data_IF_182648773879
#
_entry.id   IF_182648773879
#
_cell.length_a   1.000
_cell.length_b   1.000
_cell.length_c   1.000
_cell.angle_alpha   90.00
_cell.angle_beta   90.00
_cell.angle_gamma   90.00
#
_symmetry.space_group_name_H-M   'P 1'
#
loop_
_entity.id
_entity.type
_entity.pdbx_description
1 polymer ?
#
# COMPACT_ATOMS: atom_id res chain seq x y z
N UNK A 1 -1.61 -47.30 -1.75
CA UNK A 1 -2.91 -46.22 -1.24
C UNK A 1 -2.74 -45.97 -0.07
N UNK A 2 -1.84 -45.59 0.94
CA UNK A 2 -2.00 -44.97 2.50
C UNK A 2 -1.22 -43.48 2.18
N UNK A 3 -2.12 -42.23 2.76
CA UNK A 3 -2.38 -40.89 2.34
C UNK A 3 -1.64 -41.02 4.38
N UNK A 4 -0.51 -40.50 4.53
CA UNK A 4 -0.11 -39.58 6.10
C UNK A 4 0.00 -38.01 5.79
N UNK A 5 -1.35 -37.39 6.59
CA UNK A 5 -1.58 -36.40 6.84
C UNK A 5 -0.52 -35.62 8.04
N UNK A 6 0.45 -34.99 7.75
CA UNK A 6 1.61 -34.40 8.62
C UNK A 6 0.18 -32.96 9.08
N UNK A 7 0.03 -33.05 10.37
CA UNK A 7 -0.05 -31.92 11.27
C UNK A 7 0.87 -31.39 11.80
N UNK A 8 1.23 -30.26 11.75
CA UNK A 8 1.98 -29.23 12.05
C UNK A 8 2.04 -29.27 13.63
N UNK A 9 2.93 -29.35 14.34
CA UNK A 9 2.96 -29.88 15.98
C UNK A 9 3.05 -28.41 16.38
N UNK A 10 1.85 -27.99 16.85
CA UNK A 10 2.24 -27.21 17.91
C UNK A 10 2.70 -27.01 19.67
N UNK A 11 3.71 -26.79 19.77
CA UNK A 11 4.67 -27.04 21.20
C UNK A 11 4.74 -25.65 21.83
N UNK A 12 4.23 -25.56 22.87
CA UNK A 12 4.15 -23.92 23.83
C UNK A 12 4.89 -24.52 24.98
N UNK A 13 6.31 -23.93 24.60
CA UNK A 13 7.19 -24.12 25.92
C UNK A 13 7.04 -22.73 27.13
N UNK A 14 6.31 -23.02 27.92
CA UNK A 14 6.77 -22.13 29.04
C UNK A 14 8.03 -21.85 29.82
N UNK A 15 8.84 -20.76 29.98
CA UNK A 15 9.56 -21.00 30.73
C UNK A 15 10.24 -20.44 32.30
N UNK A 16 10.51 -21.07 33.14
CA UNK A 16 10.93 -20.90 34.58
C UNK A 16 11.16 -19.35 35.36
N UNK A 17 10.56 -19.18 35.82
CA UNK A 17 11.37 -17.67 37.02
C UNK A 17 11.05 -18.57 37.95
N UNK A 18 13.08 -18.79 38.39
CA UNK A 18 13.50 -19.53 39.64
C UNK A 18 12.44 -18.33 40.66
N UNK A 19 12.22 -18.88 41.56
CA UNK A 19 11.89 -18.13 43.17
C UNK A 19 12.96 -18.26 43.87
N UNK A 20 13.92 -16.91 44.45
CA UNK A 20 14.83 -17.35 45.91
C UNK A 20 13.90 -16.91 46.51
N UNK A 21 14.06 -18.39 47.78
CA UNK A 21 13.67 -18.20 48.83
C UNK A 21 14.36 -17.31 50.03
N UNK A 22 13.51 -16.30 50.11
CA UNK A 22 14.25 -15.78 51.47
C UNK A 22 13.32 -15.72 52.58
N UNK A 23 13.51 -16.75 53.66
CA UNK A 23 13.14 -16.97 54.82
C UNK A 23 12.70 -15.37 55.81
N UNK A 24 11.21 -15.66 56.63
CA UNK A 24 11.02 -15.27 57.59
C UNK A 24 12.00 -14.82 58.50
N UNK A 25 11.71 -13.31 59.00
CA UNK A 25 12.60 -13.27 60.23
C UNK A 25 11.77 -11.99 60.86
N UNK A 26 10.95 -11.70 61.85
CA UNK A 26 10.48 -11.04 62.30
C UNK A 26 11.36 -9.45 63.15
N UNK A 27 11.38 -8.67 63.82
CA UNK A 27 10.87 -7.87 64.90
C UNK A 27 10.27 -6.24 64.16
N UNK A 28 9.65 -5.43 65.12
CA UNK A 28 9.29 -4.54 64.80
C UNK A 28 10.16 -3.11 65.41
N UNK A 29 9.94 -2.25 64.96
CA UNK A 29 9.70 -0.94 65.97
C UNK A 29 9.31 0.54 64.83
N UNK A 30 8.75 1.28 64.93
CA UNK A 30 8.04 2.17 64.91
C UNK A 30 9.06 3.78 64.14
N UNK A 31 8.00 4.78 63.50
CA UNK A 31 8.14 5.84 63.42
C UNK A 31 8.29 5.85 61.75
N UNK A 32 7.57 6.67 60.91
CA UNK A 32 7.38 7.57 59.81
C UNK A 32 7.67 8.69 59.30
N UNK A 33 7.15 9.40 58.26
CA UNK A 33 7.26 9.78 57.00
C UNK A 33 8.31 9.81 55.90
N UNK A 34 8.27 9.60 54.67
CA UNK A 34 8.84 9.73 53.75
C UNK A 34 8.24 9.41 52.20
N UNK A 35 7.65 10.41 51.33
CA UNK A 35 7.14 10.44 50.51
C UNK A 35 7.44 9.22 49.08
N UNK A 36 7.31 7.91 48.60
CA UNK A 36 7.24 8.21 47.44
C UNK A 36 6.19 6.99 46.95
N UNK A 37 5.48 7.70 45.77
CA UNK A 37 4.26 7.79 44.84
C UNK A 37 5.10 6.27 44.27
N UNK A 38 4.57 4.97 44.59
CA UNK A 38 4.31 4.15 43.96
C UNK A 38 3.50 4.47 42.71
N UNK A 39 4.09 4.35 41.70
CA UNK A 39 3.40 4.11 39.94
C UNK A 39 3.31 2.99 40.24
N UNK A 40 2.09 1.98 40.31
CA UNK A 40 2.30 1.23 39.76
C UNK A 40 2.51 1.06 38.13
N UNK A 41 3.29 0.56 37.50
CA UNK A 41 3.45 -0.11 36.37
C UNK A 41 2.63 -1.21 35.78
N UNK A 42 2.12 -1.16 35.03
CA UNK A 42 1.15 -2.11 35.01
C UNK A 42 1.32 -2.95 33.06
N UNK A 43 2.10 -3.87 33.90
CA UNK A 43 3.13 -4.75 33.04
C UNK A 43 2.50 -5.45 32.18
N UNK A 44 2.43 -4.81 30.92
CA UNK A 44 2.26 -5.73 29.84
C UNK A 44 2.94 -6.15 29.60
N UNK A 45 3.61 -7.13 29.75
CA UNK A 45 4.79 -8.20 29.27
C UNK A 45 4.43 -8.58 28.26
N UNK A 46 4.98 -7.85 26.96
CA UNK A 46 5.28 -8.03 25.59
C UNK A 46 6.64 -9.40 25.87
N UNK A 47 6.58 -10.64 25.69
CA UNK A 47 7.44 -11.44 25.48
C UNK A 47 7.74 -11.12 24.36
N UNK A 48 8.70 -10.16 23.38
CA UNK A 48 9.24 -10.72 22.20
C UNK A 48 10.13 -11.41 22.05
N UNK A 49 9.49 -12.42 20.96
CA UNK A 49 9.76 -13.86 20.96
C UNK A 49 11.25 -13.73 20.19
N UNK A 50 12.04 -15.28 20.77
CA UNK A 50 12.86 -16.29 19.69
C UNK A 50 12.25 -16.32 18.81
N UNK A 51 12.92 -15.97 17.50
CA UNK A 51 12.46 -16.60 16.41
C UNK A 51 13.30 -17.47 16.23
N UNK A 52 12.16 -19.02 15.87
CA UNK A 52 12.67 -20.18 15.88
C UNK A 52 13.66 -20.38 14.91
N UNK A 53 15.21 -20.89 15.45
CA UNK A 53 15.50 -21.97 14.41
C UNK A 53 16.64 -23.15 15.31
N UNK A 54 17.31 -24.08 14.56
CA UNK A 54 17.84 -24.92 15.09
C UNK A 54 19.19 -24.48 15.96
N UNK A 55 18.80 -24.54 17.13
CA UNK A 55 20.06 -24.08 18.45
C UNK A 55 19.64 -22.75 19.52
N UNK A 56 19.92 -22.79 20.31
CA UNK A 56 19.94 -21.64 21.32
C UNK A 56 20.42 -20.04 20.23
N UNK A 57 19.96 -19.17 20.57
CA UNK A 57 20.07 -17.76 20.25
C UNK A 57 21.62 -17.34 20.85
N UNK A 58 23.12 -16.71 19.76
CA UNK A 58 24.14 -16.75 19.86
C UNK A 58 24.67 -15.24 19.87
N UNK A 59 23.62 -14.20 19.86
CA UNK A 59 23.79 -12.40 20.25
C UNK A 59 22.45 -12.29 20.64
N UNK A 60 21.99 -11.02 21.11
CA UNK A 60 21.48 -10.34 22.04
C UNK A 60 21.28 -8.96 21.68
N UNK A 61 20.41 -8.28 21.20
CA UNK A 61 20.45 -6.61 21.03
C UNK A 61 19.53 -6.32 21.89
N UNK A 62 20.30 -5.10 22.40
CA UNK A 62 19.33 -4.08 23.35
C UNK A 62 18.78 -3.07 22.49
N UNK A 63 17.69 -2.82 22.27
CA UNK A 63 16.68 -1.80 21.77
C UNK A 63 17.14 -0.72 22.39
N UNK A 64 16.52 0.48 22.05
CA UNK A 64 16.79 1.85 22.99
C UNK A 64 15.75 2.15 23.73
N UNK A 65 14.87 1.29 23.97
CA UNK A 65 13.65 1.39 25.15
C UNK A 65 14.37 0.12 25.95
N UNK A 66 15.78 -0.48 25.92
CA UNK A 66 16.33 -1.47 27.04
C UNK A 66 15.89 -3.32 27.06
N UNK A 67 14.83 -3.29 25.84
CA UNK A 67 14.17 -4.22 25.71
C UNK A 67 15.11 -5.56 25.00
N UNK A 68 15.68 -6.64 25.10
CA UNK A 68 16.36 -8.08 25.05
C UNK A 68 15.66 -8.31 23.68
N UNK A 69 15.90 -8.81 22.57
CA UNK A 69 15.82 -9.56 21.42
C UNK A 69 16.88 -9.95 21.18
N UNK A 70 16.78 -11.46 21.02
CA UNK A 70 17.23 -12.79 20.68
C UNK A 70 17.62 -12.95 19.20
N UNK A 71 18.70 -13.06 18.99
CA UNK A 71 18.81 -13.38 17.31
C UNK A 71 20.07 -14.60 17.50
N UNK A 72 20.03 -14.76 15.64
CA UNK A 72 21.40 -16.00 15.10
C UNK A 72 22.42 -15.42 14.39
N UNK A 73 23.51 -15.57 14.82
CA UNK A 73 24.55 -14.67 13.73
C UNK A 73 24.90 -15.12 12.28
N UNK A 74 23.98 -16.45 12.56
CA UNK A 74 24.30 -17.19 11.07
C UNK A 74 23.09 -16.86 9.85
N UNK A 75 22.12 -16.37 10.88
CA UNK A 75 20.89 -15.67 9.87
C UNK A 75 20.86 -14.39 9.86
N UNK A 76 21.74 -13.80 10.84
CA UNK A 76 21.99 -12.23 10.16
C UNK A 76 22.96 -12.36 8.96
N UNK A 77 24.37 -12.91 9.14
CA UNK A 77 25.46 -12.89 8.46
C UNK A 77 24.34 -13.37 6.46
N UNK A 78 24.00 -14.51 6.22
CA UNK A 78 22.98 -14.46 5.42
C UNK A 78 22.35 -13.67 4.61
N UNK A 79 22.00 -12.83 5.20
CA UNK A 79 20.66 -11.74 4.65
C UNK A 79 21.21 -10.14 4.25
N UNK A 80 22.41 -9.93 5.56
CA UNK A 80 23.01 -8.35 5.30
C UNK A 80 24.60 -8.62 4.78
N UNK A 81 24.92 -7.61 3.56
CA UNK A 81 25.50 -7.54 3.00
C UNK A 81 26.66 -6.40 3.51
N UNK A 82 26.78 -6.10 4.90
CA UNK A 82 27.37 -5.29 5.13
C UNK A 82 27.35 -5.75 7.10
N UNK A 83 27.50 -6.89 7.61
CA UNK A 83 27.76 -7.68 8.58
C UNK A 83 26.87 -6.68 9.30
N UNK A 84 26.07 -6.44 9.30
CA UNK A 84 24.63 -6.06 9.94
C UNK A 84 25.65 -4.52 10.54
N UNK A 85 25.63 -3.67 10.00
CA UNK A 85 26.09 -1.96 10.57
C UNK A 85 27.66 -2.56 11.18
N UNK A 86 28.45 -3.91 10.28
CA UNK A 86 29.79 -4.16 10.78
C UNK A 86 29.73 -4.51 12.20
N UNK A 87 28.25 -5.01 12.88
CA UNK A 87 28.33 -5.22 14.34
C UNK A 87 28.27 -6.41 14.32
N UNK A 88 28.30 -7.10 13.61
CA UNK A 88 28.89 -8.70 13.50
C UNK A 88 29.94 -9.59 13.36
N UNK A 89 31.07 -8.31 13.99
CA UNK A 89 32.43 -8.66 14.01
C UNK A 89 32.60 -10.38 15.26
N UNK A 90 33.26 -11.11 14.74
CA UNK A 90 33.84 -12.52 15.75
C UNK A 90 33.94 -12.04 16.96
N UNK A 91 33.37 -11.73 18.35
CA UNK A 91 34.06 -11.78 19.11
C UNK A 91 34.15 -13.15 20.20
N UNK A 92 35.12 -13.61 20.21
CA UNK A 92 35.98 -14.67 20.79
C UNK A 92 35.83 -15.42 22.30
N UNK A 93 34.89 -13.98 23.07
CA UNK A 93 35.07 -14.27 24.50
C UNK A 93 34.32 -14.64 24.99
N UNK A 94 32.91 -14.28 24.55
CA UNK A 94 31.18 -14.76 25.78
C UNK A 94 30.44 -14.27 24.26
N UNK A 95 29.79 -15.68 24.46
CA UNK A 95 28.51 -15.95 24.15
C UNK A 95 27.29 -15.91 24.83
N UNK A 96 25.95 -15.45 24.79
CA UNK A 96 26.03 -14.49 23.67
C UNK A 96 26.40 -13.30 24.03
N UNK A 97 27.08 -12.41 22.65
CA UNK A 97 27.42 -11.44 22.52
C UNK A 97 26.26 -10.19 22.87
N UNK A 98 26.49 -9.07 23.63
CA UNK A 98 25.25 -7.91 23.61
C UNK A 98 25.68 -7.32 22.90
N UNK A 99 24.60 -6.40 21.91
CA UNK A 99 25.26 -5.34 21.24
C UNK A 99 23.31 -4.36 21.50
N UNK A 100 23.77 -2.76 21.91
CA UNK A 100 23.24 -1.73 21.30
C UNK A 100 22.94 -1.57 20.48
N UNK A 101 21.68 -1.03 20.56
CA UNK A 101 20.66 -0.34 19.02
C UNK A 101 20.22 0.47 19.27
N UNK A 102 20.07 1.55 18.03
CA UNK A 102 19.44 2.95 18.59
C UNK A 102 17.97 2.73 18.27
N UNK A 103 17.30 1.85 17.37
CA UNK A 103 16.10 1.82 17.35
C UNK A 103 14.95 1.46 18.59
N UNK A 104 14.04 1.16 18.16
CA UNK A 104 12.95 0.85 19.58
C UNK A 104 12.85 -0.25 18.88
N UNK A 105 12.13 -1.38 20.18
CA UNK A 105 12.08 -3.20 20.18
C UNK A 105 10.80 -3.30 18.90
N UNK A 106 9.89 -2.31 18.67
CA UNK A 106 9.07 -2.98 17.34
C UNK A 106 9.99 -2.42 16.04
N UNK A 107 10.82 -1.43 15.66
CA UNK A 107 11.40 -1.28 14.63
C UNK A 107 12.40 -2.46 14.42
N UNK A 108 13.24 -2.72 15.99
CA UNK A 108 14.16 -4.28 15.44
C UNK A 108 13.10 -5.33 15.51
N UNK A 109 11.97 -5.58 16.06
CA UNK A 109 11.04 -6.54 15.72
C UNK A 109 10.73 -7.12 14.04
N UNK A 110 10.22 -5.84 13.41
CA UNK A 110 10.41 -6.15 11.93
C UNK A 110 11.34 -6.40 11.62
N UNK A 111 12.77 -5.70 11.58
CA UNK A 111 13.78 -6.05 10.74
C UNK A 111 14.58 -7.44 11.28
N UNK A 112 14.15 -7.83 12.12
CA UNK A 112 13.95 -9.45 12.53
C UNK A 112 13.23 -10.35 11.77
N UNK A 113 12.18 -10.36 11.87
CA UNK A 113 10.30 -10.82 10.95
C UNK A 113 11.03 -10.70 9.22
N UNK A 114 11.71 -9.76 9.20
CA UNK A 114 11.70 -9.86 7.94
C UNK A 114 13.60 -10.41 7.33
N UNK A 115 14.26 -10.64 8.16
CA UNK A 115 15.31 -11.74 8.33
C UNK A 115 14.98 -13.12 8.23
N UNK A 116 14.53 -13.48 9.20
CA UNK A 116 13.91 -14.71 9.14
C UNK A 116 12.86 -15.04 7.89
N UNK A 117 12.37 -14.21 7.55
CA UNK A 117 11.04 -14.53 6.78
C UNK A 117 9.69 -15.09 7.29
N UNK A 118 9.83 -14.80 8.94
CA UNK A 118 8.45 -15.39 9.52
C UNK A 118 7.24 -14.22 9.66
N UNK A 119 6.32 -14.99 9.82
CA UNK A 119 4.55 -13.84 9.69
C UNK A 119 4.98 -13.27 10.81
N UNK A 120 4.09 -11.93 10.53
CA UNK A 120 4.00 -11.09 11.98
C UNK A 120 3.40 -11.92 13.08
N UNK A 121 1.93 -12.71 12.55
CA UNK A 121 1.29 -13.23 13.45
C UNK A 121 1.91 -14.21 14.66
N UNK A 122 1.70 -13.20 16.10
CA UNK A 122 0.12 -12.93 16.36
C UNK A 122 1.10 -11.43 16.53
N UNK A 123 1.86 -11.06 16.70
CA UNK A 123 2.43 -9.28 16.40
C UNK A 123 1.83 -8.79 15.19
N UNK A 124 1.28 -7.04 15.34
CA UNK A 124 0.81 -6.16 14.64
C UNK A 124 1.59 -5.37 14.30
N UNK A 125 2.62 -5.04 13.60
CA UNK A 125 3.73 -3.98 13.77
C UNK A 125 2.86 -2.75 13.17
N UNK A 126 2.92 -1.45 13.80
CA UNK A 126 2.30 0.23 13.17
C UNK A 126 3.15 0.17 12.04
N UNK A 127 2.06 0.96 11.13
CA UNK A 127 3.13 1.68 9.92
C UNK A 127 3.97 2.29 10.09
N UNK A 128 4.14 3.10 11.12
CA UNK A 128 5.68 3.61 11.95
C UNK A 128 6.61 3.08 11.87
N UNK A 129 6.37 1.73 12.98
CA UNK A 129 7.41 1.17 13.03
C UNK A 129 7.90 0.12 11.36
N UNK A 130 7.24 -0.20 10.51
CA UNK A 130 7.13 -0.52 9.07
C UNK A 130 8.12 0.61 8.31
N UNK A 131 7.72 1.80 8.41
CA UNK A 131 8.31 2.94 7.96
C UNK A 131 9.70 3.08 8.28
N UNK A 132 9.96 3.12 9.44
CA UNK A 132 11.17 3.13 10.60
C UNK A 132 12.15 1.69 10.40
N UNK A 133 11.66 1.00 10.36
CA UNK A 133 12.49 -0.53 9.71
C UNK A 133 12.68 -0.63 8.34
N UNK A 134 12.05 -0.23 7.47
CA UNK A 134 12.41 -0.02 5.67
C UNK A 134 13.49 1.42 6.00
N UNK A 135 13.48 2.14 6.73
CA UNK A 135 14.21 3.15 6.71
C UNK A 135 15.69 2.82 7.26
N UNK A 136 15.50 1.50 8.27
CA UNK A 136 16.59 1.19 8.84
C UNK A 136 17.70 -0.01 7.53
N UNK A 137 16.71 -0.16 6.90
CA UNK A 137 16.79 -1.71 6.02
C UNK A 137 18.71 -1.45 5.70
N UNK A 138 18.99 -0.15 5.04
CA UNK A 138 20.47 0.38 4.50
C UNK A 138 21.55 0.25 5.45
N UNK A 139 21.31 0.49 6.16
CA UNK A 139 21.90 0.62 7.48
C UNK A 139 22.48 -0.49 7.79
N UNK A 140 21.52 -2.01 8.46
CA UNK A 140 21.56 -3.44 8.49
C UNK A 140 22.27 -3.99 7.20
N UNK A 141 22.42 -3.34 6.36
CA UNK A 141 22.79 -4.44 4.99
C UNK A 141 21.49 -4.79 3.63
N UNK A 142 20.35 -4.74 4.36
CA UNK A 142 19.27 -5.34 3.91
C UNK A 142 18.95 -4.31 2.73
N UNK A 143 18.22 -4.84 1.11
CA UNK A 143 18.17 -4.30 0.05
C UNK A 143 16.89 -4.31 0.50
N UNK A 144 16.13 -3.13 0.33
CA UNK A 144 14.42 -2.73 0.40
C UNK A 144 14.20 -3.12 -0.82
N UNK A 145 14.16 -3.20 -1.42
CA UNK A 145 13.69 -3.85 -3.01
C UNK A 145 12.82 -5.40 -2.83
N UNK A 146 14.42 -6.16 -2.73
CA UNK A 146 14.72 -7.81 -2.50
C UNK A 146 13.54 -8.26 -1.33
N UNK A 147 13.65 -7.00 0.10
CA UNK A 147 12.58 -7.39 1.37
C UNK A 147 11.31 -7.42 1.11
N UNK A 148 10.79 -6.27 0.58
CA UNK A 148 9.63 -5.84 0.45
C UNK A 148 9.09 -6.06 -0.95
N UNK A 149 9.04 -7.19 -1.10
CA UNK A 149 8.45 -7.93 -2.55
C UNK A 149 7.72 -8.60 -2.28
N UNK A 150 6.12 -8.87 -3.55
CA UNK A 150 5.11 -9.33 -3.62
C UNK A 150 5.74 -10.93 -3.00
N UNK A 151 4.81 -11.18 -1.63
CA UNK A 151 4.69 -12.85 -1.45
C UNK A 151 5.80 -12.65 -0.04
N UNK A 152 6.12 -11.18 0.71
CA UNK A 152 6.61 -11.41 2.00
C UNK A 152 5.90 -10.96 3.04
N UNK A 153 6.00 -11.53 3.90
CA UNK A 153 5.11 -11.12 5.02
C UNK A 153 5.10 -9.33 5.42
N UNK A 154 6.06 -8.85 5.00
CA UNK A 154 6.11 -7.79 5.36
C UNK A 154 5.55 -6.47 4.06
N UNK A 155 5.44 -7.06 3.09
CA UNK A 155 4.99 -6.30 2.16
C UNK A 155 3.27 -6.70 1.77
N UNK A 156 2.78 -7.80 2.36
CA UNK A 156 1.78 -8.35 2.49
C UNK A 156 0.92 -7.39 4.04
N UNK A 157 1.82 -7.21 4.93
CA UNK A 157 1.87 -6.02 6.23
C UNK A 157 1.25 -4.27 5.81
N UNK A 158 2.66 -4.42 5.20
CA UNK A 158 2.41 -3.03 4.54
C UNK A 158 1.06 -2.49 3.75
N UNK A 159 0.58 -3.56 2.63
CA UNK A 159 -0.45 -3.70 2.01
C UNK A 159 -1.86 -3.30 2.89
N UNK A 160 -1.82 -3.84 3.97
CA UNK A 160 -3.02 -4.11 4.66
C UNK A 160 -3.35 -2.31 4.97
N UNK A 161 -2.42 -2.05 5.35
CA UNK A 161 -2.34 -0.29 5.82
C UNK A 161 -2.45 0.75 4.89
N UNK A 162 -2.58 0.07 3.49
CA UNK A 162 -3.10 1.18 2.37
C UNK A 162 -4.82 1.92 2.69
N UNK A 163 -5.17 0.88 2.89
CA UNK A 163 -6.81 1.70 3.25
C UNK A 163 -6.55 2.89 4.05
N UNK A 164 -6.12 2.75 4.81
CA UNK A 164 -6.09 3.51 6.23
C UNK A 164 -5.11 4.82 6.15
N UNK A 165 -4.21 4.11 5.12
CA UNK A 165 -3.15 5.39 5.39
C UNK A 165 -2.53 5.59 3.96
N UNK A 166 -2.95 5.92 2.48
CA UNK A 166 -2.30 5.61 1.15
C UNK A 166 -1.42 6.84 0.98
N UNK A 167 -1.69 8.04 1.20
CA UNK A 167 -0.76 9.01 1.05
C UNK A 167 1.01 8.40 2.04
N UNK A 168 0.61 7.81 3.13
CA UNK A 168 1.97 7.36 4.10
C UNK A 168 2.63 6.34 3.29
N UNK A 169 1.49 5.43 3.05
CA UNK A 169 1.75 4.25 2.70
C UNK A 169 2.84 4.23 0.97
N UNK A 170 2.23 5.26 0.04
CA UNK A 170 2.76 5.64 -0.67
C UNK A 170 3.88 6.60 -0.95
N UNK A 171 4.30 7.51 0.08
CA UNK A 171 5.31 8.29 0.73
C UNK A 171 6.99 6.92 0.73
N UNK A 172 6.32 6.45 1.80
CA UNK A 172 7.24 5.36 2.16
C UNK A 172 7.76 4.33 1.21
N UNK A 173 6.55 3.88 0.17
CA UNK A 173 6.82 3.21 -1.02
C UNK A 173 7.89 4.08 -1.77
N UNK A 174 7.71 4.49 -1.86
CA UNK A 174 8.33 6.17 -2.84
C UNK A 174 9.98 6.40 -2.57
N UNK A 175 10.20 6.36 -1.46
CA UNK A 175 11.58 6.65 -0.55
C UNK A 175 12.54 5.72 -1.11
N UNK A 176 11.77 4.20 -1.11
CA UNK A 176 12.67 2.89 -1.56
C UNK A 176 12.21 2.51 -2.66
N UNK A 177 11.85 3.09 -3.69
CA UNK A 177 11.32 2.62 -4.88
C UNK A 177 10.82 1.25 -4.61
N UNK A 178 9.88 0.85 -4.22
CA UNK A 178 8.99 -0.47 -3.76
C UNK A 178 7.59 0.07 -4.61
N UNK A 179 8.07 0.17 -5.88
CA UNK A 179 6.91 0.77 -6.80
C UNK A 179 5.38 -0.22 -7.06
N UNK A 180 5.64 -1.85 -6.49
CA UNK A 180 4.70 -2.67 -6.37
C UNK A 180 3.48 -2.08 -5.21
N UNK A 181 4.20 -1.65 -3.98
CA UNK A 181 3.43 -0.96 -3.20
C UNK A 181 2.84 0.54 -3.46
N UNK A 182 3.58 1.43 -3.97
CA UNK A 182 3.58 2.61 -4.67
C UNK A 182 2.23 2.46 -5.20
N UNK A 183 2.08 1.54 -6.60
CA UNK A 183 0.98 1.60 -7.39
C UNK A 183 -0.15 0.83 -6.83
N UNK A 184 -0.22 -0.12 -5.94
CA UNK A 184 -1.68 -0.39 -5.01
C UNK A 184 -1.68 0.88 -4.47
N UNK A 185 -1.20 1.39 -3.76
CA UNK A 185 -1.49 2.74 -3.03
C UNK A 185 -2.06 3.70 -4.12
N UNK A 186 -1.90 3.79 -4.94
CA UNK A 186 -2.14 5.15 -6.00
C UNK A 186 -3.42 5.18 -6.13
N UNK A 187 -4.14 3.61 -6.31
CA UNK A 187 -5.56 3.67 -6.71
C UNK A 187 -6.15 4.47 -5.38
N UNK A 188 -6.59 4.21 -4.26
CA UNK A 188 -6.77 5.04 -3.32
C UNK A 188 -6.40 6.28 -2.88
N UNK A 189 -5.49 7.15 -3.54
CA UNK A 189 -5.28 8.24 -3.82
C UNK A 189 -6.00 8.96 -4.99
N UNK A 190 -6.68 8.00 -5.82
CA UNK A 190 -7.37 8.68 -6.81
C UNK A 190 -8.15 10.00 -6.67
N UNK A 191 -8.84 9.65 -5.53
CA UNK A 191 -9.98 11.01 -4.57
C UNK A 191 -8.99 12.10 -3.86
N UNK A 192 -7.74 11.43 -3.58
CA UNK A 192 -7.03 12.78 -3.05
C UNK A 192 -6.86 13.86 -3.49
N UNK A 193 -6.31 15.00 -2.55
CA UNK A 193 -6.65 16.41 -3.07
C UNK A 193 -5.12 16.94 -3.28
N UNK A 194 -4.48 16.29 -4.63
CA UNK A 194 -2.75 16.72 -4.21
C UNK A 194 -2.04 18.24 -4.29
N UNK A 195 -3.46 19.16 -3.74
CA UNK A 195 -2.93 20.45 -3.62
C UNK A 195 -2.72 20.84 -1.78
N UNK A 196 -3.12 19.52 -1.24
CA UNK A 196 -2.69 19.46 0.66
C UNK A 196 -1.45 18.78 0.92
N UNK A 197 -0.79 18.01 -0.29
CA UNK A 197 0.62 17.64 -0.19
C UNK A 197 1.35 18.66 0.16
N UNK A 198 2.08 18.27 1.48
CA UNK A 198 2.82 19.29 2.21
C UNK A 198 4.42 19.19 1.59
N UNK A 199 5.13 20.21 1.95
CA UNK A 199 6.45 20.06 1.09
C UNK A 199 7.23 19.26 1.73
N UNK A 200 7.35 18.31 2.82
CA UNK A 200 7.86 17.32 3.35
C UNK A 200 7.38 16.18 2.74
N UNK A 201 6.60 15.72 2.28
CA UNK A 201 5.95 14.81 1.51
C UNK A 201 5.89 14.81 0.93
N UNK A 202 6.29 15.96 -0.62
CA UNK A 202 6.95 16.60 -1.76
C UNK A 202 8.16 15.52 -1.51
N UNK A 203 9.31 15.82 -1.11
CA UNK A 203 10.68 15.97 -1.06
C UNK A 203 10.98 14.31 -0.44
N UNK A 204 10.08 13.64 0.14
CA UNK A 204 10.24 12.62 0.59
C UNK A 204 9.76 11.56 -0.94
N UNK A 205 8.39 11.56 -1.28
CA UNK A 205 8.08 11.41 -3.34
C UNK A 205 9.26 11.45 -3.63
N UNK A 206 9.99 11.97 -3.84
CA UNK A 206 10.98 12.32 -5.27
C UNK A 206 10.05 13.19 -6.23
N UNK A 207 10.62 13.75 -6.91
CA UNK A 207 10.06 14.70 -8.51
C UNK A 207 9.39 12.55 -9.79
N UNK A 208 9.94 11.61 -9.32
CA UNK A 208 9.39 10.15 -10.09
C UNK A 208 7.68 10.10 -9.49
N UNK A 209 7.98 9.72 -8.66
CA UNK A 209 6.35 9.53 -7.58
C UNK A 209 5.45 10.79 -7.69
N UNK A 210 6.10 11.27 -7.51
CA UNK A 210 5.05 12.72 -7.64
C UNK A 210 4.33 12.94 -9.26
N UNK A 211 5.49 12.93 -10.12
CA UNK A 211 4.88 12.82 -11.19
C UNK A 211 4.01 11.73 -11.84
N UNK A 212 4.33 10.73 -11.26
CA UNK A 212 3.36 9.34 -11.90
C UNK A 212 2.10 9.66 -11.12
N UNK A 213 1.84 10.13 -10.32
CA UNK A 213 0.40 10.59 -9.31
C UNK A 213 -0.16 11.59 -10.15
N UNK A 214 0.59 12.83 -10.23
CA UNK A 214 0.11 13.83 -10.97
C UNK A 214 -0.35 13.68 -12.47
N UNK A 215 0.20 12.37 -12.78
CA UNK A 215 -0.34 11.73 -14.46
C UNK A 215 -0.92 10.82 -14.35
N UNK A 216 -1.38 10.24 -13.36
CA UNK A 216 -2.47 9.41 -13.37
C UNK A 216 -3.81 10.01 -13.04
N UNK A 217 -3.98 10.69 -12.09
CA UNK A 217 -5.26 11.89 -11.93
C UNK A 217 -5.45 12.53 -13.19
N UNK A 218 -4.20 13.38 -13.59
CA UNK A 218 -5.03 14.28 -14.59
C UNK A 218 -4.97 13.41 -16.02
N UNK A 219 -4.56 12.44 -16.26
CA UNK A 219 -4.48 11.53 -17.44
C UNK A 219 -6.38 11.18 -17.36
N UNK A 220 -6.75 10.00 -16.25
CA UNK A 220 -7.92 9.37 -15.88
C UNK A 220 -9.01 10.80 -15.67
N UNK A 221 -9.21 12.40 -15.60
CA UNK A 221 -9.35 12.92 -15.54
C UNK A 221 -9.92 13.39 -17.12
N UNK A 222 -8.94 13.85 -17.82
CA UNK A 222 -8.84 13.86 -19.09
C UNK A 222 -9.72 13.01 -20.01
N UNK A 223 -9.20 11.47 -20.06
CA UNK A 223 -9.96 10.70 -20.37
C UNK A 223 -11.19 10.71 -20.44
N UNK A 224 -11.81 10.54 -18.79
CA UNK A 224 -13.42 10.88 -18.85
C UNK A 224 -13.81 12.25 -19.36
N UNK A 225 -13.68 13.57 -19.35
CA UNK A 225 -13.94 14.52 -20.18
C UNK A 225 -14.28 14.00 -21.98
N UNK A 226 -13.05 13.72 -22.28
CA UNK A 226 -13.31 13.10 -23.49
C UNK A 226 -14.03 12.47 -24.15
N UNK A 227 -14.47 11.21 -23.31
CA UNK A 227 -15.20 10.08 -23.63
C UNK A 227 -16.87 10.91 -23.31
N UNK A 228 -16.94 11.94 -22.56
CA UNK A 228 -18.29 11.71 -22.17
C UNK A 228 -18.52 13.25 -22.90
N UNK A 229 -17.74 13.96 -23.60
CA UNK A 229 -18.14 15.46 -24.18
C UNK A 229 -18.50 14.88 -25.93
N UNK A 230 -17.95 13.94 -26.30
CA UNK A 230 -18.59 13.42 -27.58
C UNK A 230 -19.88 12.63 -27.77
N UNK A 231 -20.96 13.25 -28.18
CA UNK A 231 -22.36 13.04 -28.19
C UNK A 231 -22.62 11.68 -29.17
N UNK A 232 -23.63 10.53 -29.20
CA UNK A 232 -24.00 9.61 -30.20
C UNK A 232 -24.10 9.89 -31.64
N UNK A 233 -23.80 9.22 -32.12
CA UNK A 233 -23.89 9.46 -34.03
C UNK A 233 -25.26 9.25 -34.20
N UNK A 234 -25.75 9.66 -35.06
CA UNK A 234 -26.81 9.70 -35.64
C UNK A 234 -27.51 8.56 -36.37
N UNK A 235 -28.70 8.06 -36.38
CA UNK A 235 -29.45 6.75 -37.11
C UNK A 235 -29.17 6.91 -38.12
N UNK A 236 -29.42 6.27 -39.34
CA UNK A 236 -29.86 6.43 -40.69
C UNK A 236 -31.32 6.99 -40.54
N UNK A 237 -31.36 8.37 -41.84
CA UNK A 237 -32.59 9.11 -42.18
C UNK A 237 -34.19 7.89 -42.08
N UNK A 238 -34.96 8.11 -41.40
CA UNK A 238 -36.49 6.98 -41.63
C UNK A 238 -37.35 8.37 -41.49
N UNK A 239 -38.52 8.14 -41.83
CA UNK A 239 -40.10 8.45 -42.00
C UNK A 239 -40.01 9.40 -40.76
N UNK A 240 -40.10 8.57 -39.57
CA UNK A 240 -40.37 9.17 -37.98
C UNK A 240 -38.93 10.27 -37.49
N UNK A 241 -38.10 10.28 -37.60
CA UNK A 241 -37.11 10.80 -37.34
C UNK A 241 -36.24 11.84 -38.18
N UNK A 242 -35.99 12.98 -38.37
CA UNK A 242 -35.39 14.11 -38.72
C UNK A 242 -34.58 14.48 -37.88
N UNK A 243 -33.97 15.69 -39.15
CA UNK A 243 -32.87 16.93 -38.19
C UNK A 243 -33.15 17.08 -36.78
N UNK A 244 -34.18 17.31 -36.53
CA UNK A 244 -34.78 18.25 -35.00
C UNK A 244 -35.12 17.51 -34.08
N UNK A 245 -35.35 15.84 -34.56
CA UNK A 245 -35.12 14.83 -33.26
C UNK A 245 -33.75 14.58 -33.08
N UNK A 246 -32.66 14.40 -33.61
CA UNK A 246 -31.03 13.97 -33.81
C UNK A 246 -30.81 15.48 -33.14
N UNK A 247 -30.86 16.34 -33.65
CA UNK A 247 -30.54 17.97 -32.83
C UNK A 247 -30.81 18.17 -31.51
N UNK A 248 -31.86 17.41 -31.18
CA UNK A 248 -32.75 17.49 -29.88
C UNK A 248 -31.82 16.15 -28.85
N UNK A 249 -31.72 14.67 -29.44
CA UNK A 249 -30.94 13.93 -29.00
C UNK A 249 -29.47 14.54 -28.77
N UNK A 250 -28.40 15.50 -29.79
CA UNK A 250 -27.23 16.14 -29.57
C UNK A 250 -27.56 17.28 -28.23
N UNK A 251 -28.22 17.38 -28.02
CA UNK A 251 -28.44 18.80 -27.41
C UNK A 251 -28.87 18.03 -25.35
N UNK A 252 -29.90 17.10 -25.38
CA UNK A 252 -30.20 16.42 -24.71
C UNK A 252 -28.90 15.91 -23.76
N UNK A 253 -27.88 15.03 -24.74
CA UNK A 253 -26.82 14.60 -24.27
C UNK A 253 -26.00 15.85 -23.80
N UNK A 254 -25.31 17.13 -24.26
CA UNK A 254 -24.76 17.75 -23.67
C UNK A 254 -25.40 18.32 -22.25
N UNK A 255 -26.58 18.56 -22.21
CA UNK A 255 -27.05 19.49 -21.22
C UNK A 255 -26.97 18.03 -20.00
N UNK A 256 -27.03 16.78 -20.44
CA UNK A 256 -26.38 15.92 -19.22
C UNK A 256 -25.10 15.73 -18.94
N UNK A 257 -24.21 15.69 -20.07
CA UNK A 257 -22.92 15.61 -20.07
C UNK A 257 -21.70 16.70 -19.64
N UNK A 258 -22.33 18.00 -19.68
CA UNK A 258 -21.27 19.41 -19.22
C UNK A 258 -21.43 19.46 -17.57
N UNK A 259 -22.31 18.81 -16.80
CA UNK A 259 -21.90 19.05 -14.94
C UNK A 259 -21.24 17.76 -14.53
N UNK A 260 -20.74 16.35 -15.94
CA UNK A 260 -20.10 15.62 -15.43
C UNK A 260 -18.65 15.97 -16.04
N UNK A 261 -18.58 16.94 -16.88
CA UNK A 261 -17.04 17.09 -17.88
C UNK A 261 -16.78 18.54 -16.51
N UNK A 262 -17.47 19.55 -15.87
CA UNK A 262 -17.26 20.59 -15.13
C UNK A 262 -16.94 19.41 -13.97
N UNK A 263 -17.59 18.47 -13.26
CA UNK A 263 -17.38 18.12 -12.25
C UNK A 263 -16.22 16.87 -12.27
N UNK A 264 -15.24 16.48 -12.93
CA UNK A 264 -15.14 15.32 -13.66
C UNK A 264 -13.43 15.04 -13.05
N UNK A 265 -13.74 13.85 -12.20
CA UNK A 265 -12.50 13.65 -11.19
C UNK A 265 -12.35 11.66 -11.64
N UNK A 266 -10.76 11.78 -11.55
CA UNK A 266 -10.39 10.19 -11.44
C UNK A 266 -11.13 9.06 -11.10
N UNK A 267 -12.29 9.37 -9.91
CA UNK A 267 -12.88 8.19 -9.64
C UNK A 267 -14.64 8.31 -9.89
N UNK A 268 -14.96 8.64 -10.77
CA UNK A 268 -16.07 8.96 -11.00
C UNK A 268 -16.92 7.19 -11.46
N UNK A 269 -17.61 6.69 -10.83
CA UNK A 269 -18.11 5.01 -10.70
C UNK A 269 -18.81 5.39 -12.19
N UNK A 270 -18.85 3.84 -13.23
CA UNK A 270 -19.65 3.53 -13.90
C UNK A 270 -21.05 3.98 -13.52
N UNK A 271 -21.24 3.42 -12.50
CA UNK A 271 -22.81 3.83 -12.05
C UNK A 271 -23.22 5.47 -12.20
N UNK A 272 -22.59 6.49 -12.03
CA UNK A 272 -22.46 7.81 -11.79
C UNK A 272 -22.70 7.94 -13.24
N UNK A 273 -21.81 7.67 -13.76
CA UNK A 273 -22.21 8.01 -15.92
C UNK A 273 -23.60 7.32 -16.50
N UNK A 274 -23.57 5.88 -15.92
CA UNK A 274 -24.97 5.60 -16.25
C UNK A 274 -26.25 6.10 -16.02
N UNK A 275 -26.53 6.58 -14.50
CA UNK A 275 -27.75 6.95 -13.82
C UNK A 275 -27.65 8.34 -14.31
N UNK A 276 -26.50 9.09 -14.78
CA UNK A 276 -26.46 10.64 -15.42
C UNK A 276 -27.31 10.26 -17.08
N UNK A 277 -26.89 9.33 -17.94
CA UNK A 277 -27.30 9.29 -19.07
C UNK A 277 -28.42 8.66 -19.22
N UNK A 278 -28.99 8.03 -18.71
CA UNK A 278 -30.60 7.51 -18.16
C UNK A 278 -31.48 8.75 -18.79
N UNK A 279 -31.33 9.40 -17.67
CA UNK A 279 -32.05 10.70 -18.09
C UNK A 279 -32.96 10.94 -19.51
N UNK A 280 -31.37 10.88 -20.23
CA UNK A 280 -31.66 11.42 -21.84
C UNK A 280 -32.13 9.86 -22.82
N UNK A 281 -32.07 8.74 -22.34
CA UNK A 281 -32.83 7.99 -23.03
C UNK A 281 -34.36 8.01 -22.84
N UNK A 282 -35.09 8.35 -21.69
CA UNK A 282 -36.02 8.27 -21.37
C UNK A 282 -37.26 9.86 -21.72
N UNK A 283 -36.69 10.83 -21.72
CA UNK A 283 -36.57 12.10 -23.01
C UNK A 283 -36.46 12.10 -24.68
N UNK A 284 -36.70 11.07 -24.84
CA UNK A 284 -36.19 10.36 -26.43
C UNK A 284 -37.43 9.71 -26.70
N UNK A 285 -38.14 10.17 -27.57
CA UNK A 285 -39.58 9.48 -28.40
C UNK A 285 -38.86 8.89 -29.28
N UNK A 286 -38.14 9.00 -30.34
CA UNK A 286 -37.40 7.85 -31.21
C UNK A 286 -36.76 7.07 -30.92
N UNK A 287 -37.14 5.53 -31.27
CA UNK A 287 -36.45 4.59 -30.73
C UNK A 287 -35.44 4.34 -31.08
N UNK A 288 -35.04 4.71 -32.83
CA UNK A 288 -33.46 4.38 -32.65
C UNK A 288 -32.41 5.28 -32.31
N UNK A 289 -32.92 6.63 -32.17
CA UNK A 289 -31.78 7.34 -31.24
C UNK A 289 -31.76 6.96 -29.28
N UNK A 290 -32.66 6.70 -29.58
CA UNK A 290 -32.62 5.79 -28.06
C UNK A 290 -31.67 4.63 -28.08
N UNK A 291 -31.17 4.03 -28.97
CA UNK A 291 -30.47 2.57 -29.21
C UNK A 291 -29.11 3.36 -29.49
N UNK A 292 -28.71 4.53 -30.25
CA UNK A 292 -27.84 5.03 -30.29
C UNK A 292 -27.26 5.76 -28.84
N UNK A 293 -28.12 6.27 -28.24
CA UNK A 293 -27.63 6.77 -26.96
C UNK A 293 -27.32 5.75 -26.05
N UNK A 294 -27.73 4.65 -25.92
CA UNK A 294 -27.44 3.18 -25.28
C UNK A 294 -26.10 2.20 -25.66
N UNK A 295 -25.71 1.96 -27.24
CA UNK A 295 -24.73 2.09 -27.74
C UNK A 295 -23.34 3.13 -27.62
N UNK A 296 -23.99 4.31 -26.75
CA UNK A 296 -22.75 5.46 -26.98
C UNK A 296 -21.97 5.09 -25.39
N UNK A 297 -23.57 5.33 -24.29
CA UNK A 297 -23.46 4.89 -23.02
C UNK A 297 -22.46 3.41 -22.60
N UNK A 298 -22.77 2.41 -23.55
CA UNK A 298 -22.12 1.44 -23.17
C UNK A 298 -20.57 1.69 -23.81
N UNK A 299 -20.24 2.16 -25.09
CA UNK A 299 -19.42 2.38 -25.29
C UNK A 299 -18.06 3.48 -24.23
N UNK A 300 -18.96 4.25 -23.79
CA UNK A 300 -18.48 5.19 -22.56
C UNK A 300 -18.13 4.73 -21.49
N UNK A 301 -18.83 3.69 -21.14
CA UNK A 301 -19.06 2.39 -19.78
C UNK A 301 -17.74 2.23 -20.17
N UNK A 302 -17.45 1.12 -20.79
CA UNK A 302 -16.50 0.42 -21.22
C UNK A 302 -15.04 0.95 -21.37
N UNK A 303 -14.96 1.82 -22.07
CA UNK A 303 -13.66 2.63 -22.00
C UNK A 303 -13.03 2.88 -20.73
N UNK A 304 -14.09 3.74 -20.18
CA UNK A 304 -13.78 4.30 -18.72
C UNK A 304 -13.56 2.60 -17.71
N UNK A 305 -13.97 1.87 -17.77
CA UNK A 305 -13.98 1.22 -16.96
C UNK A 305 -12.30 0.10 -17.02
N UNK A 306 -11.84 0.37 -18.28
CA UNK A 306 -10.77 -0.01 -19.14
C UNK A 306 -9.52 0.92 -18.51
N UNK A 307 -9.74 2.02 -18.37
CA UNK A 307 -8.74 3.41 -18.36
C UNK A 307 -7.84 2.87 -16.95
N UNK A 308 -6.75 2.96 -16.63
CA UNK A 308 -5.64 2.34 -15.43
C UNK A 308 -6.26 3.39 -14.09
N UNK A 309 -6.00 2.50 -13.28
CA UNK A 309 -6.64 3.23 -11.89
C UNK A 309 -5.11 3.52 -11.22
N UNK A 310 -4.02 3.21 -11.77
CA UNK A 310 -2.95 2.73 -10.62
C UNK A 310 -1.75 3.47 -11.68
N UNK A 311 -0.61 3.37 -10.76
CA UNK A 311 0.75 4.38 -11.72
C UNK A 311 1.04 3.33 -12.75
N UNK A 312 2.29 3.56 -13.57
CA UNK A 312 2.65 2.63 -14.42
C UNK A 312 4.12 3.07 -13.77
N UNK A 313 5.16 2.03 -14.48
CA UNK A 313 6.00 2.50 -14.26
C UNK A 313 7.01 3.52 -15.33
N UNK A 314 6.48 3.57 -16.57
CA UNK A 314 6.71 4.42 -18.22
C UNK A 314 5.13 5.16 -18.10
N UNK A 315 5.27 6.37 -17.21
CA UNK A 315 4.25 7.18 -17.66
C UNK A 315 3.67 7.73 -19.12
N UNK A 316 4.53 7.12 -20.14
CA UNK A 316 3.85 7.00 -21.39
C UNK A 316 2.65 6.24 -21.97
N UNK A 317 2.68 5.28 -21.24
CA UNK A 317 1.74 4.60 -21.21
C UNK A 317 0.29 4.88 -20.63
N UNK A 318 -0.10 5.74 -20.03
CA UNK A 318 -1.06 6.90 -19.08
C UNK A 318 -1.07 8.04 -20.42
N UNK A 319 -0.32 8.47 -21.09
CA UNK A 319 0.33 9.40 -22.11
C UNK A 319 -0.54 9.59 -23.39
N UNK A 320 -0.63 7.91 -23.90
CA UNK A 320 -1.18 7.28 -25.38
C UNK A 320 -2.90 7.06 -24.53
N UNK A 321 -3.82 7.25 -23.60
CA UNK A 321 -4.77 7.49 -23.29
C UNK A 321 -4.67 8.47 -23.26
N UNK A 322 -4.45 9.93 -22.82
CA UNK A 322 -4.32 11.32 -23.00
C UNK A 322 -4.31 12.13 -24.42
N UNK A 323 -3.56 10.92 -25.70
CA UNK A 323 -3.73 11.70 -27.01
C UNK A 323 -4.57 10.90 -27.78
N UNK A 324 -5.04 12.68 -28.46
CA UNK A 324 -6.54 12.06 -29.00
C UNK A 324 -6.47 11.78 -30.84
N UNK A 325 -4.46 10.98 -30.63
CA UNK A 325 -4.35 10.70 -32.27
C UNK A 325 -4.67 9.40 -32.81
N UNK A 326 -5.12 8.56 -32.11
CA UNK A 326 -5.23 7.70 -32.94
C UNK A 326 -6.90 7.75 -33.69
N UNK A 327 -7.16 8.37 -34.34
CA UNK A 327 -8.33 8.53 -35.62
C UNK A 327 -7.37 8.37 -36.99
N UNK A 328 -6.90 7.53 -36.75
CA UNK A 328 -6.87 6.78 -38.70
C UNK A 328 -5.50 5.74 -38.35
N UNK A 329 -5.55 4.70 -38.03
CA UNK A 329 -4.40 3.26 -38.04
C UNK A 329 -5.71 2.09 -38.72
N UNK A 330 -6.78 2.17 -39.28
CA UNK A 330 -7.13 1.22 -40.11
C UNK A 330 -6.89 1.20 -41.32
N UNK A 331 -6.18 0.23 -41.97
CA UNK A 331 -5.66 -0.13 -43.32
C UNK A 331 -4.57 0.72 -43.77
N UNK A 332 -3.39 -0.32 -43.47
CA UNK A 332 -2.34 -0.11 -44.64
C UNK A 332 -0.92 -0.18 -44.08
N UNK A 333 -1.02 -2.19 -43.86
CA UNK A 333 0.61 -2.52 -43.94
C UNK A 333 0.23 -3.50 -45.54
N UNK A 334 0.30 -3.53 -46.20
CA UNK A 334 0.47 -4.38 -47.20
C UNK A 334 1.09 -4.07 -48.70
N UNK A 335 2.56 -4.64 -48.92
CA UNK A 335 3.41 -3.93 -50.09
C UNK A 335 3.90 -2.73 -49.66
N UNK A 336 5.81 -2.35 -49.39
CA UNK A 336 6.35 -2.62 -49.61
C UNK A 336 7.57 -2.99 -49.24
#
# INVERSE_FOLDING_TARGET
MLTLTGAPSTVVYTLLLRQVEGGENTLQVDDAPEHHATTELTGVEHTYTSLEKDGPPDIIFISSDGTPLYAHRAQLCVVSNNNFDLLLTPSIIDLPSTIELTEDVHTLSVILHVIYGASFDPYTPTLGALSDAINAFDKYGLAPCSRVSPGTPVFEEVTKSISRHPLETYTIAAEHDLFDIAQKASEHLLTFPLSTISDDVVLRLGSIYLHRLFTLQLARTYVLQNLIIRPPDKHDANTQCGRQESESMKLAWIAAASPLVLAAHPDVSTETIQNKFECVKTSLHCAECRHCVERRVDEVLWKWSITPRTICRDTRELYVALSPLDRTRGTMISHL
#
